data_IF_094922904082
#
_entry.id   IF_094922904082
#
_cell.length_a   1.000
_cell.length_b   1.000
_cell.length_c   1.000
_cell.angle_alpha   90.00
_cell.angle_beta   90.00
_cell.angle_gamma   90.00
#
_symmetry.space_group_name_H-M   'P 1'
#
loop_
_entity.id
_entity.type
_entity.pdbx_description
1 polymer ?
#
# COMPACT_ATOMS: atom_id res chain seq x y z
N UNK A 1 73.61 -43.79 -41.78
CA UNK A 1 73.16 -44.66 -40.14
C UNK A 1 71.50 -44.54 -39.62
N UNK A 2 71.03 -45.64 -39.39
CA UNK A 2 69.66 -45.79 -37.81
C UNK A 2 69.20 -44.40 -37.32
N UNK A 3 68.07 -43.89 -37.11
CA UNK A 3 66.87 -44.25 -36.86
C UNK A 3 66.12 -43.15 -36.67
N UNK A 4 64.61 -43.24 -36.22
CA UNK A 4 63.50 -43.91 -36.48
C UNK A 4 62.26 -43.67 -36.62
N UNK A 5 61.02 -44.31 -36.13
CA UNK A 5 60.00 -43.74 -36.62
C UNK A 5 59.49 -42.98 -34.79
N UNK A 6 58.67 -41.76 -35.24
CA UNK A 6 57.53 -41.47 -33.66
C UNK A 6 56.60 -41.08 -34.64
N UNK A 7 55.33 -41.99 -34.09
CA UNK A 7 53.89 -41.79 -34.31
C UNK A 7 53.09 -40.99 -33.18
N UNK A 8 52.30 -40.25 -34.08
CA UNK A 8 50.77 -39.86 -32.41
C UNK A 8 50.88 -39.68 -31.49
N UNK A 9 51.20 -38.36 -30.96
CA UNK A 9 50.47 -37.86 -29.69
C UNK A 9 50.41 -36.70 -29.33
N UNK A 10 49.43 -36.10 -28.87
CA UNK A 10 48.02 -36.20 -28.38
C UNK A 10 46.96 -35.59 -28.64
N UNK A 11 46.12 -35.50 -29.34
CA UNK A 11 45.09 -34.70 -29.36
C UNK A 11 44.20 -34.14 -28.19
N UNK A 12 44.79 -33.49 -27.22
CA UNK A 12 44.22 -33.50 -25.60
C UNK A 12 44.77 -32.26 -25.06
N UNK A 13 44.37 -30.95 -25.97
CA UNK A 13 45.12 -29.51 -24.97
C UNK A 13 43.54 -28.97 -24.88
N UNK A 14 42.61 -28.89 -25.84
CA UNK A 14 41.79 -27.99 -26.63
C UNK A 14 40.28 -27.82 -25.48
N UNK A 15 40.25 -28.96 -24.45
CA UNK A 15 38.57 -28.79 -23.61
C UNK A 15 38.81 -28.12 -22.63
N UNK A 16 40.19 -27.65 -22.21
CA UNK A 16 40.01 -27.06 -20.25
C UNK A 16 39.23 -25.67 -20.72
N UNK A 17 40.16 -24.72 -22.14
CA UNK A 17 39.25 -23.23 -21.88
C UNK A 17 38.05 -23.12 -21.99
N UNK A 18 36.91 -23.97 -22.66
CA UNK A 18 35.83 -23.46 -22.89
C UNK A 18 34.72 -23.88 -21.58
N UNK A 19 34.90 -24.80 -20.63
CA UNK A 19 34.31 -25.53 -19.50
C UNK A 19 34.52 -24.02 -18.58
N UNK A 20 35.72 -23.05 -18.27
CA UNK A 20 35.76 -22.26 -17.44
C UNK A 20 35.01 -20.68 -17.84
N UNK A 21 34.52 -20.56 -19.18
CA UNK A 21 34.21 -19.60 -19.71
C UNK A 21 32.80 -20.05 -19.55
N UNK A 22 31.90 -21.20 -19.63
CA UNK A 22 30.65 -21.50 -19.73
C UNK A 22 30.40 -21.36 -17.94
N UNK A 23 31.12 -21.74 -17.04
CA UNK A 23 30.86 -21.78 -15.89
C UNK A 23 30.53 -20.57 -14.88
N UNK A 24 31.58 -19.50 -15.45
CA UNK A 24 31.71 -17.67 -15.32
C UNK A 24 30.34 -16.56 -15.98
N UNK A 25 29.93 -17.46 -17.08
CA UNK A 25 28.26 -17.11 -17.80
C UNK A 25 26.99 -17.19 -16.93
N UNK A 26 27.15 -18.54 -16.07
CA UNK A 26 26.07 -18.76 -15.74
C UNK A 26 26.19 -18.43 -13.99
N UNK A 27 27.30 -18.39 -13.55
CA UNK A 27 27.33 -17.30 -12.19
C UNK A 27 27.17 -16.48 -12.81
N UNK A 28 26.97 -15.07 -13.33
CA UNK A 28 26.66 -13.68 -13.85
C UNK A 28 25.09 -13.58 -13.72
N UNK A 29 23.97 -15.07 -14.86
CA UNK A 29 22.86 -14.85 -14.89
C UNK A 29 22.30 -15.64 -13.73
N UNK A 30 22.91 -16.56 -12.62
CA UNK A 30 22.05 -16.54 -11.74
C UNK A 30 22.23 -15.30 -10.75
N UNK A 31 22.98 -14.31 -10.66
CA UNK A 31 23.80 -13.45 -9.36
C UNK A 31 21.82 -12.31 -10.06
N UNK A 32 22.28 -12.18 -11.48
CA UNK A 32 21.12 -11.21 -12.01
C UNK A 32 20.16 -11.58 -12.20
N UNK A 33 19.47 -13.32 -11.99
CA UNK A 33 18.16 -13.29 -11.22
C UNK A 33 17.78 -13.52 -10.04
N UNK A 34 18.59 -13.53 -8.94
CA UNK A 34 18.46 -13.39 -7.60
C UNK A 34 18.48 -12.19 -7.38
N UNK A 35 18.93 -10.89 -8.35
CA UNK A 35 18.72 -9.30 -7.74
C UNK A 35 17.38 -9.13 -8.39
N UNK A 36 17.12 -9.74 -9.54
CA UNK A 36 15.45 -9.74 -10.62
C UNK A 36 14.63 -10.33 -9.12
N UNK A 37 14.20 -11.47 -8.77
CA UNK A 37 13.38 -12.16 -7.81
C UNK A 37 13.37 -11.49 -6.37
N UNK A 38 14.49 -10.92 -5.76
CA UNK A 38 14.79 -10.22 -4.57
C UNK A 38 14.47 -8.80 -4.31
N UNK A 39 14.58 -8.16 -5.82
CA UNK A 39 13.52 -6.37 -6.77
C UNK A 39 12.08 -7.02 -6.93
N UNK A 40 11.39 -7.80 -7.25
CA UNK A 40 10.10 -8.34 -8.08
C UNK A 40 9.32 -8.68 -6.68
N UNK A 41 10.21 -8.69 -5.24
CA UNK A 41 8.83 -8.76 -3.95
C UNK A 41 8.71 -7.02 -3.76
N UNK A 42 8.45 -6.57 -4.77
CA UNK A 42 7.27 -5.48 -4.06
C UNK A 42 5.66 -5.66 -3.97
N UNK A 43 5.31 -5.87 -3.08
CA UNK A 43 4.11 -6.48 -3.21
C UNK A 43 3.19 -5.57 -3.80
N UNK A 44 2.12 -6.01 -4.57
CA UNK A 44 1.31 -5.35 -5.48
C UNK A 44 0.01 -4.70 -4.77
N UNK A 45 0.11 -3.32 -4.54
CA UNK A 45 -0.84 -2.44 -3.99
C UNK A 45 -2.47 -3.17 -3.32
N UNK A 46 -2.59 -3.12 -2.60
CA UNK A 46 -4.39 -3.41 -2.19
C UNK A 46 -4.53 -2.29 -2.59
N UNK A 47 -5.59 -2.80 -4.05
CA UNK A 47 -6.88 -1.41 -4.43
C UNK A 47 -7.90 -1.74 -4.41
N UNK A 48 -8.27 -0.56 -3.67
CA UNK A 48 -10.07 -0.38 -2.60
C UNK A 48 -10.47 0.72 -3.41
N UNK A 49 -11.65 -0.09 -4.68
CA UNK A 49 -12.24 1.41 -4.97
C UNK A 49 -13.25 2.10 -4.14
N UNK A 50 -13.23 3.38 -4.47
CA UNK A 50 -13.80 4.38 -3.98
C UNK A 50 -15.86 4.67 -4.66
N UNK A 51 -16.82 4.63 -3.47
CA UNK A 51 -17.85 5.04 -4.13
C UNK A 51 -18.77 6.12 -3.00
N UNK A 52 -19.42 6.77 -4.19
CA UNK A 52 -20.27 7.75 -3.26
C UNK A 52 -21.95 7.46 -2.17
N UNK A 53 -22.13 8.46 -2.43
CA UNK A 53 -23.43 8.27 -1.18
C UNK A 53 -24.40 7.33 -1.54
N UNK A 54 -25.05 7.67 -3.02
CA UNK A 54 -26.16 7.35 -4.47
C UNK A 54 -25.33 5.88 -4.93
N UNK A 55 -23.70 5.44 -4.85
CA UNK A 55 -23.57 4.30 -5.43
C UNK A 55 -22.67 4.30 -6.51
N UNK A 56 -22.53 5.79 -6.97
CA UNK A 56 -21.56 5.79 -8.13
C UNK A 56 -20.17 5.77 -7.55
N UNK A 57 -19.55 5.16 -8.35
CA UNK A 57 -17.88 5.37 -8.54
C UNK A 57 -17.28 6.43 -8.68
N UNK A 58 -16.06 6.30 -7.96
CA UNK A 58 -15.65 7.89 -7.20
C UNK A 58 -14.13 7.82 -7.15
N UNK A 59 -13.56 6.84 -8.15
CA UNK A 59 -12.03 6.50 -7.81
C UNK A 59 -11.50 5.82 -7.09
N UNK A 60 -10.56 5.41 -6.45
CA UNK A 60 -9.52 3.93 -5.72
C UNK A 60 -8.64 4.88 -4.82
N UNK A 61 -8.44 3.87 -3.93
CA UNK A 61 -7.31 4.23 -3.40
C UNK A 61 -6.26 2.35 -3.42
N UNK A 62 -5.16 3.28 -3.48
CA UNK A 62 -3.85 1.85 -3.30
C UNK A 62 -3.11 1.85 -2.34
N UNK A 63 -3.16 0.79 -1.55
CA UNK A 63 -2.38 0.55 -0.33
C UNK A 63 -1.06 -0.08 -0.68
N UNK A 64 0.22 0.69 0.15
CA UNK A 64 1.34 -0.11 -0.07
C UNK A 64 1.57 -0.02 1.40
N UNK A 65 2.95 -1.15 1.75
CA UNK A 65 3.70 -1.46 2.55
C UNK A 65 4.90 -0.06 2.26
N UNK A 66 4.90 0.88 3.45
CA UNK A 66 5.86 2.26 3.57
C UNK A 66 7.20 1.87 3.19
N UNK A 67 8.15 2.34 2.95
CA UNK A 67 9.89 1.95 3.01
C UNK A 67 9.79 3.44 4.48
N UNK A 68 9.27 3.65 5.52
CA UNK A 68 9.35 4.65 5.92
C UNK A 68 8.60 3.70 7.50
N UNK A 69 7.74 3.81 7.87
CA UNK A 69 6.94 3.75 9.01
C UNK A 69 5.21 3.39 8.54
N UNK A 70 4.52 1.97 8.89
CA UNK A 70 3.24 1.92 8.47
C UNK A 70 2.87 1.91 7.08
N UNK A 71 2.04 2.59 6.49
CA UNK A 71 1.50 2.24 4.97
C UNK A 71 1.42 3.79 3.98
N UNK A 72 1.95 3.63 3.17
CA UNK A 72 1.66 4.87 2.31
C UNK A 72 0.13 4.53 1.21
N UNK A 73 -0.73 5.38 1.81
CA UNK A 73 -1.81 5.25 1.13
C UNK A 73 -1.92 6.68 -0.23
N UNK A 74 -2.04 5.63 -1.06
CA UNK A 74 -2.76 6.82 -2.69
C UNK A 74 -3.91 6.90 -2.60
N UNK A 75 -4.71 8.16 -2.49
CA UNK A 75 -6.04 8.14 -3.06
C UNK A 75 -5.88 8.95 -4.68
N UNK A 76 -6.73 8.09 -5.06
CA UNK A 76 -6.91 8.67 -6.47
C UNK A 76 -8.64 9.01 -6.77
N UNK A 77 -9.25 9.98 -7.05
CA UNK A 77 -10.27 10.49 -6.88
C UNK A 77 -11.09 11.42 -7.16
N UNK A 78 -12.30 11.68 -8.32
CA UNK A 78 -12.75 12.33 -9.10
C UNK A 78 -14.19 12.76 -8.76
N UNK A 79 -14.91 13.68 -9.09
CA UNK A 79 -16.30 14.49 -9.01
C UNK A 79 -16.44 14.88 -7.50
N UNK A 80 -15.39 15.18 -6.29
CA UNK A 80 -15.52 15.41 -5.28
C UNK A 80 -15.72 17.29 -5.06
N UNK A 81 -16.04 17.86 -4.40
CA UNK A 81 -16.13 19.45 -3.78
C UNK A 81 -14.64 19.88 -3.96
N UNK A 82 -14.42 21.00 -4.39
CA UNK A 82 -13.26 21.65 -4.16
C UNK A 82 -12.78 22.05 -3.18
N UNK A 83 -11.56 21.94 -2.62
CA UNK A 83 -11.23 22.11 -1.24
C UNK A 83 -10.21 21.39 -0.60
N UNK A 84 -10.13 21.61 0.91
CA UNK A 84 -9.45 20.33 1.77
C UNK A 84 -10.63 19.44 2.37
N UNK A 85 -10.46 18.76 2.46
CA UNK A 85 -11.47 17.34 2.85
C UNK A 85 -10.87 16.47 4.05
N UNK A 86 -11.58 16.17 5.23
CA UNK A 86 -10.99 15.31 5.99
C UNK A 86 -11.09 13.84 5.47
N UNK A 87 -9.66 13.06 6.02
CA UNK A 87 -9.66 11.58 5.43
C UNK A 87 -9.36 11.02 6.31
N UNK A 88 -10.07 9.47 6.88
CA UNK A 88 -10.03 8.86 8.02
C UNK A 88 -10.24 7.51 7.78
N UNK A 89 -9.41 6.18 8.11
CA UNK A 89 -9.65 5.17 8.13
C UNK A 89 -10.80 4.99 9.31
N UNK A 90 -11.83 3.97 9.22
CA UNK A 90 -12.95 3.73 10.00
C UNK A 90 -12.27 2.24 10.59
N UNK A 91 -12.81 1.95 11.48
CA UNK A 91 -12.81 0.63 12.27
C UNK A 91 -13.36 -1.24 11.53
N UNK A 92 -14.42 -0.69 10.60
CA UNK A 92 -15.04 -1.86 10.28
C UNK A 92 -15.11 -1.87 8.48
N UNK A 93 -14.65 -2.54 7.84
CA UNK A 93 -14.20 -2.42 6.07
C UNK A 93 -15.83 -2.88 5.32
N UNK A 94 -16.85 -2.03 5.93
CA UNK A 94 -18.57 -2.23 5.31
C UNK A 94 -18.52 -0.90 5.21
N UNK A 95 -18.50 -0.60 3.55
CA UNK A 95 -19.43 1.03 3.25
C UNK A 95 -20.72 0.89 2.51
N UNK A 96 -21.91 0.49 3.60
CA UNK A 96 -23.07 0.64 3.37
C UNK A 96 -23.63 2.22 3.36
N UNK A 97 -24.41 2.33 1.81
CA UNK A 97 -24.84 3.50 1.71
C UNK A 97 -26.15 3.86 2.37
N UNK A 98 -26.91 4.78 2.45
CA UNK A 98 -26.11 6.64 2.14
C UNK A 98 -25.08 6.47 3.39
N UNK A 99 -24.98 6.90 4.44
CA UNK A 99 -24.41 7.78 5.33
C UNK A 99 -22.89 7.03 5.80
N UNK A 100 -22.81 5.42 5.07
CA UNK A 100 -21.87 5.03 5.72
C UNK A 100 -21.29 4.66 6.85
N UNK A 101 -22.58 4.74 7.88
CA UNK A 101 -22.60 4.85 9.57
C UNK A 101 -21.57 3.28 9.97
N UNK A 102 -21.99 1.89 9.10
CA UNK A 102 -21.55 0.93 8.97
C UNK A 102 -20.33 0.40 9.39
N UNK A 103 -19.71 1.65 8.79
CA UNK A 103 -17.83 1.37 9.12
C UNK A 103 -17.42 1.48 10.68
N UNK A 104 -18.55 1.89 11.26
CA UNK A 104 -17.66 2.26 12.80
C UNK A 104 -17.25 4.03 13.23
N UNK A 105 -16.20 3.96 14.22
CA UNK A 105 -15.55 4.86 14.53
C UNK A 105 -14.72 5.01 13.58
N UNK A 106 -13.93 5.94 14.29
CA UNK A 106 -12.24 6.10 13.40
C UNK A 106 -11.19 4.76 14.14
N UNK A 107 -10.38 4.40 13.10
CA UNK A 107 -9.66 3.18 13.77
C UNK A 107 -8.75 3.32 14.85
N UNK A 108 -8.73 3.05 15.94
CA UNK A 108 -8.16 3.51 17.24
C UNK A 108 -7.98 2.62 18.48
N UNK A 109 -7.02 1.70 18.33
CA UNK A 109 -6.94 0.54 19.07
C UNK A 109 -6.21 0.71 20.10
N UNK A 110 -6.04 2.34 20.07
CA UNK A 110 -4.84 2.58 21.54
C UNK A 110 -5.65 3.64 22.53
N UNK A 111 -7.40 3.56 22.12
CA UNK A 111 -8.49 4.28 22.79
C UNK A 111 -8.16 5.78 22.96
N UNK A 112 -7.33 6.57 21.83
CA UNK A 112 -6.97 8.01 22.08
C UNK A 112 -7.83 8.45 21.64
N UNK A 113 -7.94 10.07 22.07
CA UNK A 113 -9.10 10.80 21.60
C UNK A 113 -8.42 11.48 20.11
N UNK A 114 -9.25 12.47 18.97
CA UNK A 114 -9.38 12.65 17.54
C UNK A 114 -8.21 13.88 17.71
N UNK A 115 -7.22 13.42 16.66
CA UNK A 115 -6.59 15.08 15.71
C UNK A 115 -4.76 15.07 16.43
N UNK A 116 -4.57 15.62 15.75
CA UNK A 116 -2.63 15.64 15.43
C UNK A 116 -2.73 16.52 16.31
N UNK A 117 -3.45 17.56 16.65
CA UNK A 117 -3.10 19.04 17.02
C UNK A 117 -3.93 18.64 18.82
N UNK A 118 -4.16 17.68 18.94
CA UNK A 118 -4.86 17.54 20.48
C UNK A 118 -3.53 16.84 21.61
N UNK A 119 -3.31 17.22 22.53
CA UNK A 119 -2.44 16.16 23.34
C UNK A 119 -2.56 15.15 24.02
N UNK A 120 -4.10 14.72 23.68
CA UNK A 120 -4.14 13.18 23.88
C UNK A 120 -5.00 12.50 22.56
N UNK A 121 -4.50 12.62 21.67
CA UNK A 121 -4.78 12.39 20.22
C UNK A 121 -3.56 11.19 19.23
N UNK A 122 -3.30 11.47 18.40
CA UNK A 122 -4.62 10.82 17.43
C UNK A 122 -5.29 9.93 17.53
N UNK A 123 -6.15 9.52 17.42
CA UNK A 123 -6.19 8.00 16.81
C UNK A 123 -5.43 7.40 15.74
N UNK A 124 -5.44 6.11 15.53
CA UNK A 124 -4.23 5.22 14.55
C UNK A 124 -4.75 6.04 12.94
N UNK A 125 -6.37 5.84 12.96
CA UNK A 125 -6.70 6.05 11.44
C UNK A 125 -6.71 7.54 11.30
N UNK A 126 -6.79 8.28 12.09
CA UNK A 126 -6.78 9.91 11.78
C UNK A 126 -5.60 9.97 10.73
N UNK A 127 -5.74 11.01 9.46
CA UNK A 127 -4.94 11.19 8.98
C UNK A 127 -4.74 13.15 7.99
N UNK A 128 -3.65 13.43 7.28
CA UNK A 128 -3.53 14.11 7.00
C UNK A 128 -4.98 15.07 5.95
N UNK A 129 -5.58 15.71 6.11
CA UNK A 129 -6.75 15.96 4.63
C UNK A 129 -5.75 16.16 3.31
N UNK A 130 -6.58 15.78 2.44
CA UNK A 130 -6.97 15.85 1.20
C UNK A 130 -7.27 17.19 0.69
N UNK A 131 -6.26 17.44 -0.25
CA UNK A 131 -6.57 18.87 -1.33
C UNK A 131 -7.08 18.42 -2.66
N UNK A 132 -8.72 18.67 -3.01
CA UNK A 132 -9.70 18.49 -4.19
C UNK A 132 -9.27 19.97 -4.56
N UNK A 133 -9.03 19.30 -6.01
CA UNK A 133 -8.45 20.65 -7.07
C UNK A 133 -10.09 20.91 -7.62
N UNK A 134 -9.57 22.35 -8.33
CA UNK A 134 -11.10 23.08 -8.77
C UNK A 134 -11.26 22.53 -9.86
N UNK A 135 -11.05 21.10 -10.61
CA UNK A 135 -11.88 20.49 -11.53
C UNK A 135 -12.41 19.02 -10.53
N UNK A 136 -12.40 19.03 -9.05
CA UNK A 136 -12.93 18.41 -8.62
C UNK A 136 -12.19 16.75 -8.53
N UNK A 137 -11.18 16.67 -8.59
CA UNK A 137 -10.23 15.44 -8.54
C UNK A 137 -8.81 15.93 -7.57
N UNK A 138 -8.20 14.72 -7.14
CA UNK A 138 -7.11 14.35 -6.36
C UNK A 138 -6.34 13.03 -6.77
N UNK A 139 -5.28 13.68 -6.49
CA UNK A 139 -4.43 11.96 -7.16
C UNK A 139 -3.09 12.39 -5.49
N UNK A 140 -3.63 11.62 -4.63
CA UNK A 140 -2.00 12.39 -3.51
C UNK A 140 -1.82 10.64 -3.11
N UNK A 141 -0.27 10.93 -2.13
CA UNK A 141 -0.08 9.66 -1.31
C UNK A 141 -0.11 10.34 0.09
N UNK A 142 -0.33 10.00 0.89
CA UNK A 142 -0.67 10.20 2.27
C UNK A 142 0.18 8.69 3.37
N UNK A 143 1.01 8.76 3.92
CA UNK A 143 1.45 8.42 4.76
C UNK A 143 0.47 8.05 6.35
N UNK A 144 0.22 6.63 6.55
CA UNK A 144 -0.51 6.37 7.92
C UNK A 144 0.83 5.44 8.98
N UNK A 145 1.29 6.06 9.86
CA UNK A 145 2.48 5.26 10.47
C UNK A 145 2.18 4.42 11.79
N UNK A 146 0.69 4.39 11.99
CA UNK A 146 0.14 3.96 13.17
C UNK A 146 -0.43 2.69 12.87
N UNK A 147 -0.61 2.17 11.23
CA UNK A 147 -1.70 1.32 10.92
C UNK A 147 -0.56 0.23 9.86
N UNK A 148 -0.72 -0.90 9.89
CA UNK A 148 -0.37 -1.82 9.24
C UNK A 148 -1.13 -2.97 8.37
N UNK A 149 -0.63 -4.10 7.37
CA UNK A 149 -1.19 -5.02 7.16
C UNK A 149 -1.45 -6.53 7.47
N UNK A 150 -0.09 -6.36 8.60
CA UNK A 150 0.21 -7.59 9.34
C UNK A 150 -1.14 -8.21 10.31
N UNK A 151 -1.80 -9.26 10.00
CA UNK A 151 -3.11 -9.55 10.73
C UNK A 151 -2.75 -9.92 12.28
N UNK A 152 -1.87 -10.54 12.22
CA UNK A 152 -1.68 -10.41 14.07
C UNK A 152 -1.47 -9.08 15.26
N UNK A 153 -0.84 -8.06 14.37
CA UNK A 153 -0.75 -6.67 14.98
C UNK A 153 -2.73 -6.26 15.17
N UNK A 154 -2.42 -6.21 16.46
CA UNK A 154 -3.80 -4.79 16.90
C UNK A 154 -3.85 -3.67 16.10
N UNK A 155 -3.28 -3.15 15.73
CA UNK A 155 -3.11 -2.08 13.96
C UNK A 155 -3.26 -2.52 12.75
N UNK A 156 -3.52 -3.95 12.50
CA UNK A 156 -3.82 -4.54 11.22
C UNK A 156 -5.13 -3.92 10.72
N UNK A 157 -4.89 -3.34 9.23
CA UNK A 157 -5.87 -2.70 8.62
C UNK A 157 -6.84 -4.23 8.03
N UNK A 158 -6.29 -5.46 8.09
CA UNK A 158 -6.89 -6.33 7.47
C UNK A 158 -7.42 -7.60 8.69
N UNK A 159 -7.81 -7.10 9.74
CA UNK A 159 -8.03 -8.02 10.81
C UNK A 159 -9.60 -8.62 10.70
N UNK A 160 -10.56 -8.76 11.28
CA UNK A 160 -11.66 -10.04 10.96
C UNK A 160 -12.96 -9.39 10.20
N UNK A 161 -12.97 -8.01 10.31
CA UNK A 161 -13.90 -7.19 9.62
C UNK A 161 -13.00 -6.12 8.89
N UNK A 162 -12.07 -5.73 9.19
CA UNK A 162 -11.43 -4.97 7.83
C UNK A 162 -11.33 -3.58 8.52
N UNK A 163 -10.77 -2.57 7.03
CA UNK A 163 -11.09 -1.08 7.49
C UNK A 163 -11.69 -0.36 6.19
N UNK A 164 -12.20 0.90 6.98
CA UNK A 164 -13.15 1.68 5.59
C UNK A 164 -12.19 2.77 5.34
N UNK A 165 -11.66 3.26 3.81
CA UNK A 165 -11.40 4.36 3.90
C UNK A 165 -12.22 5.19 4.08
N UNK A 166 -12.84 6.62 4.39
CA UNK A 166 -14.02 7.87 3.91
C UNK A 166 -13.23 9.11 4.09
N UNK A 167 -13.73 9.50 3.28
CA UNK A 167 -13.56 11.01 2.55
C UNK A 167 -15.17 11.91 3.07
N UNK A 168 -14.62 13.11 4.04
CA UNK A 168 -16.17 13.75 4.65
C UNK A 168 -16.28 14.94 3.85
N UNK A 169 -17.54 15.75 4.21
CA UNK A 169 -17.75 16.82 3.56
C UNK A 169 -16.81 18.12 3.75
N UNK A 170 -16.16 18.21 4.68
CA UNK A 170 -15.56 19.31 5.37
C UNK A 170 -14.28 18.82 6.01
N UNK A 171 -13.03 20.13 6.13
CA UNK A 171 -11.71 19.73 6.49
C UNK A 171 -12.15 19.27 7.67
N UNK A 172 -11.00 18.48 8.30
CA UNK A 172 -10.55 18.30 9.70
C UNK A 172 -10.29 19.35 10.48
N UNK A 173 -10.13 20.09 11.83
CA UNK A 173 -9.66 20.76 12.34
C UNK A 173 -8.56 20.28 13.63
N UNK A 174 -8.07 18.91 13.39
CA UNK A 174 -7.02 18.24 14.30
C UNK A 174 -6.99 18.28 15.35
N UNK A 175 -8.20 18.85 16.00
CA UNK A 175 -9.18 18.74 17.22
C UNK A 175 -10.01 18.47 18.32
N UNK A 176 -11.03 18.29 17.36
CA UNK A 176 -12.78 17.81 18.36
C UNK A 176 -12.79 16.56 17.89
N UNK A 177 -13.08 16.08 19.22
CA UNK A 177 -13.41 15.04 19.40
C UNK A 177 -15.30 14.76 19.04
N UNK A 178 -15.02 13.58 18.14
CA UNK A 178 -14.70 12.12 17.94
C UNK A 178 -14.29 12.41 16.43
N UNK A 179 -13.57 13.53 15.61
CA UNK A 179 -14.12 13.55 14.36
C UNK A 179 -13.77 14.91 13.51
N UNK A 180 -12.84 15.73 14.65
CA UNK A 180 -12.53 17.14 13.62
C UNK A 180 -13.69 18.00 13.27
N UNK A 181 -14.87 18.07 13.72
CA UNK A 181 -16.11 18.41 12.88
C UNK A 181 -16.12 18.31 11.70
N UNK A 182 -15.33 17.50 10.65
CA UNK A 182 -15.43 17.17 9.31
C UNK A 182 -16.48 16.81 8.75
N UNK A 183 -17.84 16.89 9.49
CA UNK A 183 -19.01 16.47 8.77
C UNK A 183 -19.57 15.16 8.31
N UNK A 184 -20.45 15.03 7.38
CA UNK A 184 -21.16 13.45 7.33
C UNK A 184 -20.03 13.05 6.41
N UNK A 185 -20.07 11.59 6.21
CA UNK A 185 -18.85 10.69 5.41
C UNK A 185 -19.48 10.71 4.28
N UNK A 186 -18.71 11.34 2.92
CA UNK A 186 -19.24 11.77 1.76
C UNK A 186 -19.04 10.46 0.53
N UNK A 187 -17.90 9.67 0.92
CA UNK A 187 -17.21 8.90 0.17
C UNK A 187 -16.64 7.35 0.90
N UNK A 188 -16.47 6.25 0.72
CA UNK A 188 -16.26 5.33 1.34
C UNK A 188 -15.67 4.03 0.71
N UNK A 189 -14.20 3.74 0.56
CA UNK A 189 -13.72 2.36 0.34
C UNK A 189 -13.80 1.23 1.11
N UNK A 190 -13.93 -0.35 1.11
CA UNK A 190 -13.87 -1.33 2.07
C UNK A 190 -12.56 -1.57 1.76
N UNK A 191 -11.68 -1.68 2.53
CA UNK A 191 -10.29 -2.68 2.61
C UNK A 191 -11.00 -4.33 3.24
N UNK A 192 -10.84 -5.03 2.42
CA UNK A 192 -11.55 -6.32 3.06
C UNK A 192 -10.20 -7.54 3.30
N UNK A 193 -10.08 -8.48 3.81
CA UNK A 193 -9.29 -9.63 3.13
C UNK A 193 -9.34 -10.65 2.19
N UNK A 194 -10.59 -10.38 1.46
CA UNK A 194 -11.28 -10.69 0.56
C UNK A 194 -10.16 -10.98 -0.56
N UNK A 195 -9.20 -10.45 -1.00
CA UNK A 195 -8.37 -10.64 -2.33
C UNK A 195 -7.31 -11.27 -1.57
N UNK A 196 -7.38 -12.37 -0.47
CA UNK A 196 -5.99 -13.29 -0.42
C UNK A 196 -6.47 -14.37 -0.31
N UNK A 197 -6.71 -14.91 -1.88
CA UNK A 197 -7.16 -16.99 -2.02
C UNK A 197 -5.89 -17.44 -2.54
#
# INVERSE_FOLDING_TARGET
MRTLHYILLACMSVCLAAACTQQKEIEQKNAEQEHKETFETMTQPLKVPLIKRDGTETGFIEVYESAAEGLDIRVSAHDLPPGMLAFHIHETGVCKKPDFESAGAHFNPDQKEHGFNNPKGPHAGDLPNIEVGADGKVDVIVNAPAVTLDQKSRFSLLDHDGSAFIIHEHQDDDLTNPSGNSGARMVCGALTNSGKK
#
